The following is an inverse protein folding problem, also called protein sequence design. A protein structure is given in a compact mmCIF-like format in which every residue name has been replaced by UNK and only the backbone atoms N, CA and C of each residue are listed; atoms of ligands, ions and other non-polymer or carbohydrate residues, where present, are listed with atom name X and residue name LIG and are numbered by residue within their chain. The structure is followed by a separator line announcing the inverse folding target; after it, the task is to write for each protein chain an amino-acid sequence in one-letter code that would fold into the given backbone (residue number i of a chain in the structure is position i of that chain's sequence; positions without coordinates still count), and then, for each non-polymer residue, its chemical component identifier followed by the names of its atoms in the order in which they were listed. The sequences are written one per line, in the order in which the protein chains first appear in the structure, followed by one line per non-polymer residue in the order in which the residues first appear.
data_IF_637574014330
#
_entry.id   IF_637574014330
#
_cell.length_a   1.000
_cell.length_b   1.000
_cell.length_c   1.000
_cell.angle_alpha   90.00
_cell.angle_beta   90.00
_cell.angle_gamma   90.00
#
_symmetry.space_group_name_H-M   'P 1'
#
loop_
_entity.id
_entity.type
_entity.pdbx_description
1 polymer ?
#
# COMPACT_ATOMS: atom_id res chain seq x y z
N UNK A 1 -15.53 -2.73 -3.56
CA UNK A 1 -14.54 -1.83 -2.16
C UNK A 1 -13.98 -0.45 -3.07
N UNK A 2 -13.94 0.59 -2.92
CA UNK A 2 -13.28 2.15 -3.74
C UNK A 2 -12.56 2.45 -2.49
N UNK A 3 -11.29 3.28 -3.25
CA UNK A 3 -10.59 3.45 -1.81
C UNK A 3 -9.40 4.33 -2.48
N UNK A 4 -9.35 5.47 -1.95
CA UNK A 4 -8.53 6.50 -2.57
C UNK A 4 -7.44 6.33 -1.97
N UNK A 5 -6.25 6.43 -2.42
CA UNK A 5 -5.13 6.13 -1.86
C UNK A 5 -4.23 7.13 -1.84
N UNK A 6 -3.86 7.78 -1.02
CA UNK A 6 -2.95 9.13 -0.95
C UNK A 6 -1.76 8.66 -0.14
N UNK A 7 -0.84 8.03 -0.88
CA UNK A 7 0.28 7.31 -0.45
C UNK A 7 1.90 8.46 -0.84
N UNK A 8 2.52 8.74 -0.27
CA UNK A 8 3.64 9.54 -0.42
C UNK A 8 4.98 8.92 0.89
N UNK A 9 5.81 8.54 -0.11
CA UNK A 9 7.03 7.65 0.38
C UNK A 9 8.10 8.22 -0.30
N UNK A 10 8.76 8.84 0.07
CA UNK A 10 10.38 9.76 -0.81
C UNK A 10 9.91 10.26 -2.57
N UNK A 11 10.68 9.92 -2.72
CA UNK A 11 10.19 9.79 -4.40
C UNK A 11 9.09 9.43 -5.06
N UNK A 12 8.06 8.20 -4.30
CA UNK A 12 7.17 7.46 -4.56
C UNK A 12 5.93 8.59 -4.40
N UNK A 13 4.97 9.00 -5.38
CA UNK A 13 3.69 9.26 -4.65
C UNK A 13 2.59 8.79 -5.39
N UNK A 14 1.76 8.11 -4.89
CA UNK A 14 0.28 7.32 -5.43
C UNK A 14 -0.17 8.17 -4.69
N UNK A 15 -1.55 8.68 -6.24
CA UNK A 15 -2.59 9.57 -5.73
C UNK A 15 -3.44 9.35 -6.46
N UNK A 16 -4.49 7.61 -6.10
CA UNK A 16 -4.93 7.07 -7.04
C UNK A 16 -6.46 6.76 -6.48
N UNK A 17 -7.65 6.34 -7.23
CA UNK A 17 -9.08 5.56 -6.45
C UNK A 17 -8.66 4.16 -6.99
N UNK A 18 -8.25 3.50 -5.85
CA UNK A 18 -8.21 2.18 -6.35
C UNK A 18 -9.60 1.07 -6.18
N UNK A 19 -10.02 0.35 -7.08
CA UNK A 19 -11.26 -0.68 -7.03
C UNK A 19 -11.03 -1.73 -6.65
N UNK A 20 -11.42 -2.76 -6.28
CA UNK A 20 -11.55 -4.47 -6.26
C UNK A 20 -12.18 -5.10 -5.22
N UNK A 21 -12.77 -5.84 -5.48
CA UNK A 21 -13.77 -6.92 -4.76
C UNK A 21 -13.22 -7.48 -3.38
N UNK A 22 -11.64 -7.37 -3.47
CA UNK A 22 -11.15 -7.91 -2.29
C UNK A 22 -9.52 -7.15 -1.67
N UNK A 23 -9.67 -7.29 -0.53
CA UNK A 23 -7.99 -6.16 0.13
C UNK A 23 -6.90 -7.11 -0.63
N UNK A 24 -6.80 -8.10 -0.75
CA UNK A 24 -5.65 -8.74 -1.92
C UNK A 24 -6.10 -8.21 -3.44
N UNK A 25 -7.00 -7.89 -3.90
CA UNK A 25 -7.31 -7.00 -5.04
C UNK A 25 -6.77 -5.76 -5.31
N UNK A 26 -7.23 -4.44 -3.94
CA UNK A 26 -6.79 -3.53 -4.36
C UNK A 26 -5.60 -3.38 -3.57
N UNK A 27 -4.51 -4.11 -2.66
CA UNK A 27 -3.35 -4.25 -2.53
C UNK A 27 -2.50 -4.34 -3.30
N UNK A 28 -2.80 -5.65 -4.30
CA UNK A 28 -2.30 -5.99 -5.28
C UNK A 28 -2.25 -4.84 -6.46
N UNK A 29 -3.33 -4.42 -6.79
CA UNK A 29 -3.07 -2.71 -7.78
C UNK A 29 -2.29 -2.07 -7.05
N UNK A 30 -2.39 -1.66 -5.64
CA UNK A 30 -1.19 -0.44 -5.18
C UNK A 30 -0.09 -1.22 -5.23
N UNK A 31 0.56 -2.12 -4.92
CA UNK A 31 1.65 -3.20 -5.55
C UNK A 31 2.06 -2.52 -6.93
N UNK A 32 1.40 -2.70 -7.82
CA UNK A 32 1.98 -2.83 -8.73
C UNK A 32 1.90 -1.13 -9.32
N UNK A 33 1.21 -0.32 -9.00
CA UNK A 33 1.44 1.09 -8.80
C UNK A 33 2.80 1.23 -8.53
N UNK A 34 2.78 1.30 -7.40
CA UNK A 34 4.68 1.20 -6.38
C UNK A 34 5.76 0.78 -7.58
N UNK A 35 5.70 0.11 -8.13
CA UNK A 35 6.16 -1.10 -8.53
C UNK A 35 6.43 -0.11 -9.94
N UNK A 36 5.69 0.34 -10.85
CA UNK A 36 6.14 1.36 -11.61
C UNK A 36 6.96 2.68 -11.42
N UNK A 37 6.13 3.01 -10.72
CA UNK A 37 7.33 4.72 -9.91
C UNK A 37 8.61 4.28 -9.42
N UNK A 38 8.90 2.55 -8.77
CA UNK A 38 10.07 2.42 -8.29
C UNK A 38 11.26 2.28 -9.54
N UNK A 39 10.48 2.43 -10.63
CA UNK A 39 11.82 1.87 -11.41
C UNK A 39 11.73 0.60 -11.86
N UNK A 40 12.09 0.23 -13.16
CA UNK A 40 12.54 -1.01 -13.35
C UNK A 40 12.69 -2.60 -12.62
N UNK A 41 14.16 -2.29 -11.89
CA UNK A 41 15.08 -2.90 -11.04
C UNK A 41 14.14 -3.21 -9.64
N UNK A 42 13.80 -2.15 -9.19
CA UNK A 42 13.09 -2.32 -7.62
C UNK A 42 11.30 -2.84 -7.88
N UNK A 43 10.91 -1.84 -9.14
CA UNK A 43 9.78 -2.57 -9.60
C UNK A 43 9.48 -4.03 -10.01
N UNK A 44 10.74 -4.66 -10.54
CA UNK A 44 10.50 -6.25 -10.49
C UNK A 44 10.77 -6.78 -9.07
N UNK A 45 11.58 -6.08 -8.41
CA UNK A 45 11.14 -6.95 -6.78
C UNK A 45 10.00 -6.75 -6.16
N UNK A 46 8.87 -5.66 -6.47
CA UNK A 46 8.48 -5.40 -5.46
C UNK A 46 7.14 -6.41 -5.98
N UNK A 47 7.38 -6.64 -7.49
CA UNK A 47 6.08 -7.32 -8.04
C UNK A 47 6.14 -8.82 -8.02
N UNK A 48 7.43 -9.76 -7.29
CA UNK A 48 7.75 -10.89 -7.21
C UNK A 48 7.15 -11.16 -5.65
N UNK A 49 6.49 -9.79 -4.96
CA UNK A 49 6.27 -9.98 -3.44
C UNK A 49 4.97 -10.46 -3.60
N UNK A 50 3.82 -11.17 -2.59
CA UNK A 50 2.62 -11.34 -2.75
C UNK A 50 1.98 -10.13 -2.13
N UNK A 51 0.80 -9.73 -2.31
CA UNK A 51 0.02 -8.53 -1.83
C UNK A 51 0.37 -8.34 -0.20
N UNK A 52 0.12 -9.37 0.39
CA UNK A 52 0.81 -9.25 2.15
C UNK A 52 1.69 -9.05 2.43
N UNK A 53 2.87 -9.35 1.51
CA UNK A 53 4.33 -9.46 1.84
C UNK A 53 4.85 -7.46 1.33
N UNK A 54 4.21 -7.52 0.56
CA UNK A 54 3.83 -5.85 -0.44
C UNK A 54 3.50 -5.35 0.91
N UNK A 55 1.91 -5.44 1.36
CA UNK A 55 1.95 -4.73 2.66
C UNK A 55 2.56 -4.62 3.65
N UNK A 56 3.41 -5.79 4.60
CA UNK A 56 4.09 -5.76 5.43
C UNK A 56 5.39 -4.88 5.04
N UNK A 57 6.23 -5.09 4.04
CA UNK A 57 7.33 -4.45 3.66
C UNK A 57 6.92 -2.66 3.59
N UNK A 58 5.88 -2.30 2.94
CA UNK A 58 5.11 -0.65 2.88
C UNK A 58 5.11 -0.62 4.54
N UNK A 59 4.87 -0.86 5.27
CA UNK A 59 4.55 -0.86 6.95
C UNK A 59 6.08 -0.33 7.36
N UNK A 60 6.70 -1.31 7.23
CA UNK A 60 7.85 -1.11 7.58
C UNK A 60 8.51 -0.25 7.29
N UNK A 61 8.53 0.11 5.91
CA UNK A 61 9.04 1.68 5.39
C UNK A 61 8.67 2.71 5.94
N UNK A 62 7.47 2.47 6.16
CA UNK A 62 6.42 3.99 6.49
C UNK A 62 7.03 4.12 8.18
N UNK A 63 7.13 2.91 8.57
CA UNK A 63 7.56 2.87 10.31
C UNK A 63 9.10 3.58 10.59
N UNK A 64 9.59 2.97 9.38
CA UNK A 64 11.06 3.64 9.25
C UNK A 64 11.48 5.08 9.21
N UNK A 65 10.40 5.45 8.00
CA UNK A 65 10.59 7.01 8.16
C UNK A 65 10.20 7.75 8.83
N UNK A 66 8.89 7.45 9.58
CA UNK A 66 8.23 8.12 10.66
C UNK A 66 8.44 8.16 11.80
N UNK A 67 9.71 7.14 11.96
CA UNK A 67 9.94 6.99 13.41
C UNK A 67 8.57 6.35 14.19
N UNK A 68 7.95 5.22 13.36
CA UNK A 68 6.90 4.61 14.13
C UNK A 68 6.99 3.22 14.27
N UNK A 69 6.31 2.76 15.05
CA UNK A 69 6.55 1.31 15.54
C UNK A 69 5.07 0.60 15.64
N UNK A 70 4.67 1.08 14.48
CA UNK A 70 3.15 0.36 14.58
C UNK A 70 3.41 -1.33 13.93
N UNK A 71 2.36 -1.93 14.60
CA UNK A 71 2.34 -3.94 14.30
C UNK A 71 2.37 -4.14 12.63
N UNK A 72 3.34 -4.71 12.31
CA UNK A 72 2.84 -4.97 10.50
C UNK A 72 1.88 -6.01 10.65
N UNK A 73 0.85 -5.62 9.56
CA UNK A 73 -0.44 -6.24 9.44
C UNK A 73 0.19 -7.55 8.91
N UNK A 74 -1.22 -8.49 9.48
CA UNK A 74 -1.34 -9.65 9.64
C UNK A 74 -1.90 -10.06 8.11
N UNK A 75 -2.90 -9.13 7.49
CA UNK A 75 -3.86 -8.88 6.87
C UNK A 75 -3.69 -8.36 5.75
N UNK A 76 -4.05 -8.53 4.32
CA UNK A 76 -4.32 -6.95 3.40
C UNK A 76 -5.43 -6.17 3.67
N UNK A 77 -6.67 -7.05 4.61
CA UNK A 77 -7.73 -5.88 5.16
C UNK A 77 -7.18 -5.43 6.60
N UNK A 78 -6.11 -5.70 6.96
CA UNK A 78 -5.44 -4.81 8.11
C UNK A 78 -4.61 -3.98 7.92
N UNK A 79 -3.88 -3.89 6.74
CA UNK A 79 -3.26 -3.21 6.18
C UNK A 79 -4.14 -1.55 5.88
N UNK A 80 -4.98 -2.08 4.92
CA UNK A 80 -6.06 -0.93 4.52
C UNK A 80 -6.85 -0.06 5.30
N UNK A 81 -7.01 -0.97 6.90
CA UNK A 81 -7.35 -0.42 8.17
C UNK A 81 -6.72 0.59 9.07
N UNK A 82 -5.19 -0.22 8.39
CA UNK A 82 -4.49 0.77 9.17
C UNK A 82 -3.94 1.95 8.34
N UNK A 83 -4.33 1.90 7.32
CA UNK A 83 -3.85 2.90 6.15
C UNK A 83 -4.98 3.72 6.13
N UNK A 84 -6.18 3.82 6.24
CA UNK A 84 -7.48 4.62 6.67
C UNK A 84 -7.19 5.64 8.06
N UNK A 85 -6.44 4.52 8.99
CA UNK A 85 -6.54 5.27 10.48
C UNK A 85 -5.39 6.39 10.53
N UNK A 86 -4.20 5.97 9.70
CA UNK A 86 -3.21 6.51 9.46
C UNK A 86 -2.97 7.36 8.46
N UNK A 87 -4.40 7.91 7.44
CA UNK A 87 -4.45 8.80 7.09
C UNK A 87 -3.90 8.45 5.16
N UNK A 88 -3.27 7.35 4.98
CA UNK A 88 -2.74 7.10 3.82
C UNK A 88 -4.19 6.45 2.60
N UNK A 89 -4.78 6.31 3.40
CA UNK A 89 -6.15 5.94 2.22
C UNK A 89 -7.38 6.67 2.61
N UNK A 90 -8.56 6.30 1.81
CA UNK A 90 -9.82 6.77 2.42
C UNK A 90 -10.72 5.80 1.86
N UNK A 91 -11.80 5.49 2.49
CA UNK A 91 -12.66 5.24 1.91
C UNK A 91 -13.95 5.56 1.45
N UNK A 92 -14.00 4.98 0.20
CA UNK A 92 -15.09 6.39 -0.65
C UNK A 92 -16.51 5.51 -0.63
N UNK A 93 -17.45 6.34 -0.47
CA UNK A 93 -18.91 5.44 -0.88
C UNK A 93 -18.85 4.87 -2.00
N UNK A 94 -19.52 4.34 -2.17
CA UNK A 94 -20.17 3.28 -3.41
C UNK A 94 -20.81 4.11 -4.08
#
# INVERSE_FOLDING_TARGET
MRLHIHFQAGAIRVDEIVEGDTAEAITGKMQARVAQEAGMLIGAVIKRMTPLQFAQEATRRYNAAAKDSAALPQSCEDFLKMGVVKGFASTLPA
#
